data_IF_553590515381
#
_entry.id   IF_553590515381
#
_cell.length_a   1.000
_cell.length_b   1.000
_cell.length_c   1.000
_cell.angle_alpha   90.00
_cell.angle_beta   90.00
_cell.angle_gamma   90.00
#
_symmetry.space_group_name_H-M   'P 1'
#
loop_
_entity.id
_entity.type
_entity.pdbx_description
1 polymer ?
#
# COMPACT_ATOMS: atom_id res chain seq x y z
N UNK A 1 19.92 -1.92 13.34
CA UNK A 1 19.63 -2.05 14.37
C UNK A 1 18.63 -1.00 14.46
N UNK A 2 17.17 -1.39 14.20
CA UNK A 2 16.04 -0.18 13.80
C UNK A 2 14.39 -0.96 13.72
N UNK A 3 14.46 -2.72 14.00
CA UNK A 3 13.27 -3.26 13.60
C UNK A 3 12.61 -3.09 14.88
N UNK A 4 13.02 -3.00 15.68
CA UNK A 4 12.84 -3.22 17.33
C UNK A 4 12.09 -1.44 17.90
N UNK A 5 12.57 -0.65 16.84
CA UNK A 5 12.15 0.67 17.68
C UNK A 5 10.47 0.63 17.12
N UNK A 6 10.52 0.72 15.78
CA UNK A 6 9.23 0.97 15.32
C UNK A 6 8.06 -0.34 15.64
N UNK A 7 8.20 -1.23 15.92
CA UNK A 7 7.33 -2.26 16.33
C UNK A 7 6.69 -2.38 17.14
N UNK A 8 7.58 -1.30 18.13
CA UNK A 8 7.32 -0.79 19.35
C UNK A 8 5.76 0.18 19.56
N UNK A 9 5.50 0.66 18.22
CA UNK A 9 4.44 1.89 18.05
C UNK A 9 3.16 1.47 17.66
N UNK A 10 3.38 -0.37 17.33
CA UNK A 10 2.06 -0.70 17.01
C UNK A 10 1.92 -1.96 18.10
N UNK A 11 0.02 -1.33 18.29
CA UNK A 11 -0.91 -1.10 17.73
C UNK A 11 -0.68 0.85 18.16
N UNK A 12 -1.04 1.20 17.18
CA UNK A 12 -1.41 2.78 17.24
C UNK A 12 -2.60 3.27 17.11
N UNK A 13 -3.25 3.81 18.28
CA UNK A 13 -4.52 4.27 18.60
C UNK A 13 -4.53 5.75 17.69
N UNK A 14 -5.95 6.25 16.72
CA UNK A 14 -5.43 7.23 16.13
C UNK A 14 -7.56 7.83 16.56
N UNK A 15 -7.10 9.51 16.61
CA UNK A 15 -8.80 9.72 17.07
C UNK A 15 -8.62 10.13 18.38
N UNK A 16 -9.34 11.00 19.09
CA UNK A 16 -9.09 11.59 20.33
C UNK A 16 -11.27 11.22 21.21
N UNK A 17 -11.25 10.95 20.66
CA UNK A 17 -13.28 10.57 20.97
C UNK A 17 -13.56 9.01 20.56
N UNK A 18 -13.67 8.52 21.69
CA UNK A 18 -13.68 7.10 22.09
C UNK A 18 -14.56 6.26 20.94
N UNK A 19 -15.62 7.27 20.78
CA UNK A 19 -16.52 6.67 19.60
C UNK A 19 -15.90 5.97 18.01
N UNK A 20 -14.89 6.76 17.77
CA UNK A 20 -14.15 7.47 16.75
C UNK A 20 -13.09 6.59 16.61
N UNK A 21 -12.40 6.04 17.95
CA UNK A 21 -11.09 5.61 17.85
C UNK A 21 -10.70 4.09 16.72
N UNK A 22 -9.54 4.44 16.10
CA UNK A 22 -9.27 3.33 15.31
C UNK A 22 -7.82 2.55 15.76
N UNK A 23 -7.35 1.30 15.64
CA UNK A 23 -6.27 0.82 16.32
C UNK A 23 -5.55 0.46 14.92
N UNK A 24 -3.94 0.79 14.57
CA UNK A 24 -3.45 0.72 13.01
C UNK A 24 -2.53 -0.73 13.97
N UNK A 25 -2.16 -1.82 12.92
CA UNK A 25 -1.32 -3.17 13.53
C UNK A 25 -0.84 -3.37 12.55
N UNK A 26 0.32 -3.93 12.52
CA UNK A 26 0.87 -4.69 11.38
C UNK A 26 1.12 -6.08 11.53
N UNK A 27 0.86 -6.74 10.58
CA UNK A 27 0.98 -8.32 10.27
C UNK A 27 2.00 -8.80 9.39
N UNK A 28 3.26 -9.68 10.30
CA UNK A 28 4.05 -10.29 8.98
C UNK A 28 3.53 -11.94 8.41
N UNK A 29 4.15 -12.18 7.83
CA UNK A 29 3.76 -13.43 6.67
C UNK A 29 3.86 -14.87 8.07
N UNK A 30 4.12 -15.11 8.94
CA UNK A 30 3.78 -16.07 9.78
C UNK A 30 2.85 -15.55 11.28
N UNK A 31 2.12 -14.11 10.71
CA UNK A 31 1.59 -13.92 12.13
C UNK A 31 -0.52 -14.29 11.52
N UNK A 32 -1.01 -15.31 13.12
CA UNK A 32 -1.85 -16.05 13.25
C UNK A 32 -3.34 -14.63 12.29
N UNK A 33 -2.97 -13.31 12.74
CA UNK A 33 -4.11 -12.88 11.91
C UNK A 33 -4.19 -12.44 10.64
N UNK A 34 -2.95 -12.93 9.91
CA UNK A 34 -2.88 -12.38 8.67
C UNK A 34 -3.64 -12.71 7.46
N UNK A 35 -4.44 -13.70 7.85
CA UNK A 35 -5.39 -14.45 7.13
C UNK A 35 -6.68 -13.61 7.34
N UNK A 36 -7.13 -13.24 7.76
CA UNK A 36 -8.26 -11.94 8.00
C UNK A 36 -8.17 -11.15 6.83
N UNK A 37 -6.86 -10.52 7.10
CA UNK A 37 -6.42 -9.11 6.23
C UNK A 37 -6.14 -9.46 5.08
N UNK A 38 -5.74 -10.44 4.69
CA UNK A 38 -5.59 -11.56 3.05
C UNK A 38 -7.66 -11.19 2.79
N UNK A 39 -8.34 -11.76 3.29
CA UNK A 39 -9.46 -12.32 2.95
C UNK A 39 -10.56 -10.80 3.09
N UNK A 40 -9.84 -10.05 4.21
CA UNK A 40 -10.74 -8.29 3.72
C UNK A 40 -10.20 -8.02 2.77
N UNK A 41 -8.97 -7.92 2.35
CA UNK A 41 -8.13 -6.95 1.21
C UNK A 41 -9.24 -8.15 -0.31
N UNK A 42 -8.82 -9.16 -0.17
CA UNK A 42 -9.70 -9.94 -1.43
C UNK A 42 -11.03 -9.59 -1.73
N UNK A 43 -11.86 -9.29 -0.67
CA UNK A 43 -13.14 -9.29 -0.70
C UNK A 43 -13.29 -7.84 -1.15
N UNK A 44 -12.72 -6.84 -0.58
CA UNK A 44 -12.68 -5.75 -1.08
C UNK A 44 -12.30 -5.30 -2.55
N UNK A 45 -11.37 -6.41 -3.09
CA UNK A 45 -10.86 -6.28 -4.72
C UNK A 45 -12.15 -7.11 -5.59
N UNK A 46 -12.68 -8.18 -5.55
CA UNK A 46 -13.94 -8.53 -5.56
C UNK A 46 -14.99 -7.93 -5.89
N UNK A 47 -15.50 -7.08 -4.69
CA UNK A 47 -16.02 -5.89 -4.52
C UNK A 47 -16.03 -4.99 -5.62
N UNK A 48 -15.11 -4.21 -6.02
CA UNK A 48 -15.01 -3.04 -6.40
C UNK A 48 -14.30 -3.10 -8.09
N UNK A 49 -13.79 -4.47 -7.99
CA UNK A 49 -13.17 -4.83 -9.66
C UNK A 49 -13.98 -6.00 -9.90
N UNK A 50 -13.89 -7.30 -9.44
CA UNK A 50 -14.93 -8.84 -9.65
C UNK A 50 -13.27 -9.30 -9.86
N UNK A 51 -12.13 -8.60 -9.33
CA UNK A 51 -11.11 -9.80 -9.49
C UNK A 51 -10.97 -10.66 -8.15
N UNK A 52 -9.98 -11.80 -8.54
CA UNK A 52 -10.19 -12.64 -7.38
C UNK A 52 -8.44 -12.78 -7.61
N UNK A 53 -7.55 -11.78 -6.91
CA UNK A 53 -6.32 -10.97 -6.13
C UNK A 53 -5.68 -12.52 -5.06
N UNK A 54 -4.68 -12.84 -5.65
CA UNK A 54 -3.35 -13.75 -5.00
C UNK A 54 -2.19 -13.50 -4.31
N UNK A 55 -2.11 -12.61 -4.72
CA UNK A 55 -1.03 -11.81 -4.35
C UNK A 55 -0.75 -10.42 -3.54
N UNK A 56 -0.32 -10.92 -2.12
CA UNK A 56 -0.23 -9.74 -1.04
C UNK A 56 1.09 -9.68 -0.57
N UNK A 57 1.09 -7.94 -0.37
CA UNK A 57 2.63 -7.67 -0.34
C UNK A 57 3.18 -8.64 1.22
N UNK A 58 4.40 -8.53 1.71
CA UNK A 58 4.71 -9.20 2.91
C UNK A 58 4.48 -8.67 4.30
N UNK A 59 4.46 -7.20 4.29
CA UNK A 59 3.74 -6.64 5.63
C UNK A 59 2.28 -6.16 4.97
N UNK A 60 1.36 -6.40 6.07
CA UNK A 60 0.18 -5.87 5.99
C UNK A 60 -0.47 -5.02 7.17
N UNK A 61 -0.91 -3.94 6.94
CA UNK A 61 -1.08 -2.94 7.99
C UNK A 61 -2.78 -3.09 8.15
N UNK A 62 -3.73 -3.31 9.40
CA UNK A 62 -4.65 -3.59 9.20
C UNK A 62 -5.03 -2.22 9.92
N UNK A 63 -6.06 -1.38 10.06
CA UNK A 63 -6.68 0.05 10.47
C UNK A 63 -8.40 -0.87 10.88
N UNK A 64 -8.61 -1.34 12.24
CA UNK A 64 -9.93 -1.63 13.02
C UNK A 64 -10.41 -0.41 13.61
N UNK A 65 -11.38 -0.02 13.50
CA UNK A 65 -12.57 0.49 14.49
C UNK A 65 -12.59 -0.09 15.60
N UNK A 66 -13.25 1.37 16.55
CA UNK A 66 -13.34 1.32 17.98
C UNK A 66 -13.67 -0.08 18.07
N UNK A 67 -14.77 -0.81 17.61
CA UNK A 67 -15.59 -2.33 17.40
C UNK A 67 -14.25 -3.32 17.28
N UNK A 68 -13.01 -3.06 17.15
CA UNK A 68 -12.29 -4.24 16.31
C UNK A 68 -12.52 -4.45 15.09
N UNK A 69 -13.73 -4.05 14.29
CA UNK A 69 -13.90 -4.22 13.18
C UNK A 69 -12.77 -4.02 12.08
N UNK A 70 -12.17 -4.27 10.93
CA UNK A 70 -11.43 -3.98 9.81
C UNK A 70 -12.37 -2.83 9.11
N UNK A 71 -12.22 -1.70 8.73
CA UNK A 71 -12.48 -0.93 8.35
C UNK A 71 -11.44 -0.30 7.01
N UNK A 72 -9.93 -0.47 6.72
CA UNK A 72 -9.05 -0.82 5.82
C UNK A 72 -7.91 -1.33 6.20
N UNK A 73 -7.21 -1.75 5.21
CA UNK A 73 -6.08 -2.54 5.02
C UNK A 73 -5.19 -1.87 3.95
N UNK A 74 -3.86 -2.00 4.06
CA UNK A 74 -2.91 -1.76 3.01
C UNK A 74 -1.71 -2.62 3.45
N UNK A 75 -1.04 -3.00 1.72
CA UNK A 75 0.44 -3.91 2.08
C UNK A 75 1.36 -2.88 1.74
N UNK A 76 2.41 -3.42 2.18
CA UNK A 76 3.81 -2.64 2.01
C UNK A 76 4.89 -3.79 1.71
N UNK A 77 5.65 -3.09 1.17
CA UNK A 77 7.09 -4.07 0.77
C UNK A 77 8.52 -3.02 0.64
N UNK A 78 9.63 -2.90 1.96
CA UNK A 78 10.83 -2.23 1.56
C UNK A 78 11.38 -2.73 0.34
N UNK A 79 12.24 -1.92 -0.50
CA UNK A 79 12.73 -2.31 -1.52
C UNK A 79 13.69 -3.04 -1.19
N UNK A 80 14.40 -2.91 -0.12
CA UNK A 80 15.50 -3.21 0.20
C UNK A 80 15.12 -5.11 0.86
N UNK A 81 14.15 -5.44 0.50
CA UNK A 81 14.35 -6.53 1.13
C UNK A 81 13.93 -7.72 -0.68
N UNK A 82 13.79 -7.31 -1.31
CA UNK A 82 13.58 -7.39 -3.07
C UNK A 82 13.24 -6.84 -4.00
N UNK A 83 12.77 -7.70 -5.17
CA UNK A 83 11.64 -6.95 -6.01
C UNK A 83 10.39 -6.30 -5.98
N UNK A 84 10.25 -5.71 -6.30
CA UNK A 84 9.15 -4.89 -6.60
C UNK A 84 7.84 -5.79 -7.24
N UNK A 85 6.57 -5.33 -6.59
CA UNK A 85 6.02 -5.77 -7.83
C UNK A 85 5.59 -4.87 -9.00
N UNK A 86 5.38 -3.88 -8.70
CA UNK A 86 5.14 -2.72 -9.25
C UNK A 86 6.55 -2.83 -10.72
N UNK A 87 7.38 -3.12 -10.23
CA UNK A 87 8.57 -3.52 -11.26
C UNK A 87 8.42 -3.82 -11.95
N UNK A 88 7.24 -5.00 -12.00
CA UNK A 88 6.41 -5.91 -13.65
C UNK A 88 6.46 -4.84 -14.71
N UNK A 89 6.04 -3.73 -14.54
CA UNK A 89 5.68 -2.32 -14.98
C UNK A 89 6.44 -1.61 -15.43
N UNK A 90 7.84 -1.88 -15.12
CA UNK A 90 9.03 -0.81 -15.46
C UNK A 90 10.30 -1.62 -15.82
N UNK A 91 10.81 -0.68 -16.86
CA UNK A 91 11.95 -1.55 -17.48
C UNK A 91 13.38 -1.53 -16.96
N UNK A 92 13.29 -0.51 -16.03
CA UNK A 92 14.40 -0.72 -15.02
C UNK A 92 14.26 -0.95 -13.37
N UNK A 93 14.56 -1.02 -12.79
CA UNK A 93 14.52 -1.38 -11.06
C UNK A 93 14.04 0.10 -10.39
N UNK A 94 13.19 0.66 -9.60
CA UNK A 94 12.29 1.39 -9.30
C UNK A 94 13.52 2.58 -9.34
N UNK A 95 14.78 2.26 -8.14
CA UNK A 95 15.47 3.48 -7.70
C UNK A 95 16.44 4.08 -9.49
N UNK A 96 16.84 3.39 -9.82
CA UNK A 96 17.08 4.11 -11.63
C UNK A 96 16.21 4.63 -11.44
N UNK A 97 14.87 4.77 -11.95
CA UNK A 97 13.49 5.51 -12.37
C UNK A 97 13.44 6.44 -11.81
N UNK A 98 13.46 6.53 -10.11
CA UNK A 98 13.62 7.55 -9.62
C UNK A 98 14.60 8.44 -9.24
N UNK A 99 15.77 7.48 -9.70
CA UNK A 99 16.55 8.60 -9.69
C UNK A 99 17.23 9.18 -10.38
N UNK A 100 16.67 9.23 -11.59
CA UNK A 100 17.04 9.68 -12.74
C UNK A 100 16.21 10.82 -12.48
N UNK A 101 14.58 10.57 -12.04
CA UNK A 101 14.02 11.77 -12.37
C UNK A 101 13.92 12.56 -11.02
N UNK A 102 14.68 12.31 -9.82
CA UNK A 102 15.17 13.25 -9.06
C UNK A 102 16.27 13.87 -9.21
N UNK A 103 17.16 13.57 -10.16
CA UNK A 103 18.53 14.38 -10.20
C UNK A 103 19.17 14.19 -9.41
N UNK A 104 19.33 13.17 -8.15
CA UNK A 104 19.99 12.64 -7.25
C UNK A 104 20.58 10.73 -7.16
N UNK A 105 21.31 10.35 -6.76
CA UNK A 105 21.54 8.81 -6.70
C UNK A 105 20.77 8.18 -5.38
N UNK A 106 19.76 7.69 -5.44
CA UNK A 106 18.95 6.98 -4.28
C UNK A 106 19.01 5.62 -3.98
N UNK A 107 19.23 5.23 -2.87
CA UNK A 107 19.18 3.20 -2.68
C UNK A 107 18.37 2.75 -2.45
N UNK A 108 17.98 1.37 -2.99
CA UNK A 108 16.62 0.73 -2.14
C UNK A 108 16.26 1.22 -0.90
N UNK A 109 17.18 1.24 0.12
CA UNK A 109 16.92 1.35 1.39
C UNK A 109 15.82 2.58 1.72
N UNK A 110 15.69 3.23 0.98
CA UNK A 110 14.92 4.61 1.40
C UNK A 110 13.56 4.74 0.47
N UNK A 111 13.32 3.43 -0.13
CA UNK A 111 12.28 3.36 -0.69
C UNK A 111 10.92 2.10 -0.43
N UNK A 112 9.89 2.46 -0.34
CA UNK A 112 9.03 1.56 -0.22
C UNK A 112 7.93 0.94 -1.29
N UNK A 113 7.37 -0.15 -1.57
CA UNK A 113 5.89 -0.30 -2.27
C UNK A 113 5.25 -0.52 -1.21
N UNK A 114 4.02 0.30 -1.90
CA UNK A 114 2.53 0.09 -1.17
C UNK A 114 1.84 -0.07 -2.17
N UNK A 115 0.93 -1.01 -1.69
CA UNK A 115 -0.27 -1.59 -2.70
C UNK A 115 -1.10 -2.44 -1.54
N UNK A 116 -2.11 -3.59 -2.38
CA UNK A 116 -3.09 -3.98 -1.31
C UNK A 116 -4.19 -2.66 -0.80
N UNK A 117 -4.57 -1.77 -1.11
CA UNK A 117 -4.71 -0.45 -0.20
C UNK A 117 -6.55 -1.18 -0.63
N UNK A 118 -7.37 -1.55 0.47
CA UNK A 118 -8.60 -2.38 0.64
C UNK A 118 -9.06 -1.27 1.67
N UNK A 119 -10.61 -0.78 1.42
CA UNK A 119 -11.11 0.11 2.45
C UNK A 119 -12.29 0.38 2.08
N UNK A 120 -13.06 -0.03 3.73
CA UNK A 120 -14.80 0.16 3.14
C UNK A 120 -15.23 1.59 3.28
N UNK A 121 -14.60 2.62 2.71
CA UNK A 121 -15.07 4.34 2.97
C UNK A 121 -13.46 4.83 2.63
N UNK A 122 -13.76 5.88 1.69
CA UNK A 122 -12.70 6.91 1.15
C UNK A 122 -11.91 7.73 2.85
N UNK A 123 -13.20 7.15 3.61
CA UNK A 123 -12.53 7.79 4.65
C UNK A 123 -11.12 7.22 5.76
N UNK A 124 -12.00 5.70 5.69
CA UNK A 124 -10.98 5.13 6.34
C UNK A 124 -9.73 4.78 4.69
N UNK A 125 -9.90 4.99 3.60
CA UNK A 125 -8.54 5.41 2.92
C UNK A 125 -7.59 6.08 3.09
N UNK A 126 -8.26 7.25 3.59
CA UNK A 126 -7.77 8.39 3.60
C UNK A 126 -6.64 8.30 5.40
N UNK A 127 -7.52 8.01 6.42
CA UNK A 127 -6.65 7.75 7.45
C UNK A 127 -5.69 6.17 7.20
N UNK A 128 -6.04 5.30 6.49
CA UNK A 128 -5.01 4.59 6.44
C UNK A 128 -3.91 5.49 5.56
N UNK A 129 -4.11 5.93 4.61
CA UNK A 129 -2.45 6.83 3.96
C UNK A 129 -1.60 7.84 4.59
N UNK A 130 -2.85 8.25 5.62
CA UNK A 130 -1.85 9.33 6.37
C UNK A 130 -1.05 8.20 7.56
N UNK A 131 -2.01 7.48 7.95
CA UNK A 131 -1.15 6.06 9.01
C UNK A 131 0.20 5.57 8.28
N UNK A 132 -0.28 5.21 7.04
CA UNK A 132 1.01 4.32 6.31
C UNK A 132 2.10 5.93 5.87
N UNK A 133 1.71 7.04 5.45
CA UNK A 133 3.12 7.74 5.31
C UNK A 133 3.67 8.08 6.93
N UNK A 134 2.87 8.41 7.43
CA UNK A 134 3.53 8.09 9.53
C UNK A 134 4.20 6.74 9.60
N UNK A 135 4.23 6.19 9.61
CA UNK A 135 5.07 4.89 9.68
C UNK A 135 6.00 4.61 8.91
N UNK A 136 5.55 5.17 7.63
CA UNK A 136 7.64 4.95 6.34
C UNK A 136 8.24 6.11 6.77
N UNK A 137 7.76 7.26 7.14
CA UNK A 137 8.61 8.33 7.89
C UNK A 137 9.31 8.05 8.80
N UNK A 138 8.69 7.40 10.17
CA UNK A 138 9.55 6.52 11.25
C UNK A 138 9.89 5.58 10.86
N UNK A 139 10.32 4.94 10.02
CA UNK A 139 11.03 3.87 9.56
C UNK A 139 12.75 4.57 8.07
N UNK A 140 12.86 5.78 8.55
CA UNK A 140 13.70 6.37 7.10
C UNK A 140 12.90 6.18 5.41
N UNK A 141 11.71 5.27 5.24
CA UNK A 141 11.41 5.40 4.11
C UNK A 141 11.10 6.48 3.47
N UNK A 142 12.06 7.17 2.58
CA UNK A 142 11.36 8.36 1.96
C UNK A 142 10.77 8.58 0.97
N UNK A 143 10.88 7.38 0.01
CA UNK A 143 10.37 7.41 -1.41
C UNK A 143 9.23 6.29 -1.20
N UNK A 144 7.89 6.97 -1.43
CA UNK A 144 7.07 5.75 -1.77
C UNK A 144 6.33 5.41 -2.97
N UNK A 145 6.46 4.13 -3.70
CA UNK A 145 5.79 3.92 -4.90
C UNK A 145 4.74 3.09 -4.47
N UNK A 146 3.91 2.91 -5.64
CA UNK A 146 2.28 2.50 -5.66
C UNK A 146 1.79 2.36 -6.92
N UNK A 147 1.09 1.61 -7.11
CA UNK A 147 0.04 1.38 -8.38
C UNK A 147 -1.14 1.33 -7.91
N UNK A 148 -2.20 2.38 -8.86
CA UNK A 148 -3.43 2.89 -8.45
C UNK A 148 -4.15 3.54 -9.87
N UNK A 149 -5.33 3.61 -9.41
CA UNK A 149 -6.58 4.22 -10.24
C UNK A 149 -6.81 5.58 -9.76
N UNK A 150 -7.73 6.69 -10.38
CA UNK A 150 -8.21 7.67 -10.65
C UNK A 150 -8.72 7.61 -9.09
N UNK A 151 -9.13 6.97 -8.32
CA UNK A 151 -10.23 6.70 -7.28
C UNK A 151 -9.38 7.15 -6.05
N UNK A 152 -8.10 6.28 -6.43
CA UNK A 152 -7.01 6.38 -4.87
C UNK A 152 -6.47 7.54 -5.20
N UNK A 153 -5.93 8.27 -6.30
CA UNK A 153 -5.35 9.93 -6.25
C UNK A 153 -6.11 10.76 -5.91
N UNK A 154 -7.37 10.54 -6.15
CA UNK A 154 -8.58 11.45 -5.46
C UNK A 154 -8.04 12.04 -3.57
N UNK A 155 -7.74 10.41 -3.13
CA UNK A 155 -7.51 10.53 -1.77
C UNK A 155 -6.25 11.13 -1.23
N UNK A 156 -5.36 10.57 -2.30
CA UNK A 156 -3.96 11.49 -2.05
C UNK A 156 -3.77 13.25 -2.00
N UNK A 157 -4.86 13.41 -3.16
CA UNK A 157 -4.73 14.99 -3.58
C UNK A 157 -5.94 15.90 -2.42
N UNK A 158 -6.67 15.01 -1.86
CA UNK A 158 -7.31 15.59 -0.75
C UNK A 158 -6.87 15.51 0.68
N UNK A 159 -5.19 15.02 0.48
CA UNK A 159 -4.38 14.96 1.67
C UNK A 159 -3.29 15.41 1.42
N UNK A 160 -3.37 17.00 0.31
CA UNK A 160 -2.64 17.43 -0.07
C UNK A 160 -0.93 16.96 -0.83
N UNK A 161 -0.93 15.64 -0.87
CA UNK A 161 -0.27 14.77 -1.60
C UNK A 161 -0.57 14.77 -3.10
N UNK A 162 0.77 15.26 -4.07
CA UNK A 162 0.74 15.21 -5.64
C UNK A 162 1.40 14.30 -6.22
N UNK A 163 1.47 13.15 -6.11
CA UNK A 163 1.83 11.61 -6.67
C UNK A 163 2.23 12.05 -8.20
N UNK A 164 3.73 11.52 -8.35
CA UNK A 164 4.28 11.79 -9.79
C UNK A 164 4.04 10.48 -10.57
N UNK A 165 3.52 10.66 -11.47
CA UNK A 165 3.07 9.75 -12.68
C UNK A 165 4.88 9.02 -13.27
N UNK A 166 4.88 7.46 -13.04
CA UNK A 166 5.64 7.17 -13.03
C UNK A 166 5.92 6.42 -14.97
N UNK A 167 5.05 5.40 -14.66
CA UNK A 167 4.67 4.57 -15.96
C UNK A 167 3.17 4.27 -15.92
N UNK A 168 3.08 3.78 -16.92
CA UNK A 168 1.57 2.81 -17.07
C UNK A 168 1.83 1.64 -16.05
N UNK A 169 0.62 1.24 -15.63
CA UNK A 169 0.62 -0.36 -15.11
C UNK A 169 -0.41 -1.01 -16.16
N UNK A 170 0.66 -1.53 -17.09
CA UNK A 170 -0.03 -2.58 -18.45
C UNK A 170 0.10 -3.89 -18.09
N UNK A 171 -1.24 -4.35 -17.91
CA UNK A 171 -1.03 -5.98 -17.77
C UNK A 171 -0.68 -6.65 -18.66
N UNK A 172 0.02 -6.02 -20.20
CA UNK A 172 0.62 -7.32 -20.75
C UNK A 172 2.06 -7.52 -20.24
N UNK A 173 2.04 -6.94 -19.24
CA UNK A 173 3.60 -6.90 -18.12
C UNK A 173 3.73 -7.79 -17.25
N UNK A 174 2.73 -8.42 -16.50
CA UNK A 174 2.52 -9.29 -15.65
C UNK A 174 2.89 -10.65 -16.21
N UNK A 175 3.40 -10.86 -15.40
CA UNK A 175 3.68 -12.44 -15.22
C UNK A 175 2.43 -13.58 -15.30
N UNK A 176 1.72 -12.67 -14.25
CA UNK A 176 0.37 -13.73 -14.01
C UNK A 176 -0.95 -13.44 -14.71
N UNK A 177 -2.30 -13.77 -14.77
CA UNK A 177 -3.14 -13.72 -15.97
C UNK A 177 -3.88 -12.45 -14.88
N UNK A 178 -3.74 -11.47 -16.27
CA UNK A 178 -4.72 -10.37 -16.11
C UNK A 178 -5.97 -10.29 -15.74
N UNK A 179 -6.60 -11.67 -15.68
CA UNK A 179 -7.90 -12.49 -15.68
C UNK A 179 -8.25 -12.08 -14.16
N UNK A 180 -7.49 -12.37 -12.90
CA UNK A 180 -7.14 -12.23 -11.58
C UNK A 180 -7.37 -11.09 -11.12
N UNK A 181 -7.52 -10.10 -12.03
CA UNK A 181 -7.80 -9.01 -11.70
C UNK A 181 -9.27 -8.12 -12.13
N UNK A 182 -10.06 -9.33 -12.53
CA UNK A 182 -11.34 -8.58 -13.39
C UNK A 182 -10.99 -6.80 -14.39
N UNK A 183 -11.78 -6.31 -13.90
CA UNK A 183 -12.34 -4.77 -13.89
C UNK A 183 -11.21 -3.99 -13.65
N UNK A 184 -10.18 -4.26 -12.70
CA UNK A 184 -8.86 -3.20 -12.09
C UNK A 184 -8.27 -2.42 -13.62
N UNK A 185 -7.90 -3.09 -14.30
CA UNK A 185 -7.32 -2.63 -15.20
C UNK A 185 -7.47 -1.65 -16.22
N UNK A 186 -9.01 -2.05 -16.82
CA UNK A 186 -10.29 -1.02 -17.06
C UNK A 186 -9.89 0.79 -16.63
N UNK A 187 -9.79 0.51 -15.23
CA UNK A 187 -9.49 1.88 -14.66
C UNK A 187 -7.97 2.51 -15.11
N UNK A 188 -7.00 1.91 -16.18
CA UNK A 188 -5.79 2.99 -16.12
C UNK A 188 -5.05 2.68 -15.37
N UNK A 189 -4.70 1.87 -14.66
CA UNK A 189 -3.58 2.38 -13.31
C UNK A 189 -2.20 2.43 -13.39
N UNK A 190 -1.77 3.44 -13.22
CA UNK A 190 -0.70 3.86 -13.28
C UNK A 190 0.36 3.79 -11.88
N UNK A 191 1.46 4.07 -12.15
CA UNK A 191 2.47 3.20 -11.14
C UNK A 191 2.94 4.98 -11.34
N UNK A 192 2.65 5.29 -9.59
CA UNK A 192 3.49 6.41 -9.10
C UNK A 192 4.63 6.56 -7.94
#
# INVERSE_FOLDING_TARGET
>A
MTQTLWSNLLPLAIGTHAEHHAHLSLHLHDDQGRGELEHFIHQCFADAHQADIHHYLPELLALRDSHGRLIAAAGMRPASSGRLFLEHYLDEPLESVISRAAGVSLGRECMVEVGNLASLSAGSARIMITAVTWLLATRGLQWVAFTGASTLINSFQRLGLVPTVVAQADPARLSEPAQHWGYYYDQHPQVF
#
